data_IF_940618494532
#
_entry.id   IF_940618494532
#
_cell.length_a   1.000
_cell.length_b   1.000
_cell.length_c   1.000
_cell.angle_alpha   90.00
_cell.angle_beta   90.00
_cell.angle_gamma   90.00
#
_symmetry.space_group_name_H-M   'P 1'
#
loop_
_entity.id
_entity.type
_entity.pdbx_description
1 polymer ?
#
# COMPACT_ATOMS: atom_id res chain seq x y z
N UNK A 1 17.48 19.83 11.14
CA UNK A 1 17.39 18.76 12.75
C UNK A 1 18.52 18.10 12.37
N UNK A 2 18.81 18.00 13.82
CA UNK A 2 19.79 16.44 13.92
C UNK A 2 19.07 15.38 13.40
N UNK A 3 19.44 14.80 12.14
CA UNK A 3 19.07 13.89 11.29
C UNK A 3 19.04 12.58 12.21
N UNK A 4 18.25 11.81 12.54
CA UNK A 4 17.44 10.82 12.84
C UNK A 4 17.35 10.04 12.06
N UNK A 5 18.34 8.64 12.34
CA UNK A 5 18.21 7.31 11.52
C UNK A 5 17.27 6.94 11.87
N UNK A 6 16.30 5.91 11.44
CA UNK A 6 15.04 5.18 11.54
C UNK A 6 15.17 3.81 10.83
N UNK A 7 15.20 2.92 11.98
CA UNK A 7 14.92 1.95 11.24
C UNK A 7 13.83 0.99 10.89
N UNK A 8 13.56 0.04 9.99
CA UNK A 8 13.00 -0.44 9.67
C UNK A 8 12.69 -2.07 9.80
N UNK A 9 12.32 -2.92 10.60
CA UNK A 9 13.11 -4.00 10.97
C UNK A 9 11.84 -4.98 10.57
N UNK A 10 12.37 -6.27 9.70
CA UNK A 10 11.44 -7.58 9.66
C UNK A 10 11.92 -8.33 9.38
N UNK A 11 11.81 -9.43 10.59
CA UNK A 11 13.07 -10.53 10.71
C UNK A 11 13.96 -10.29 10.76
N UNK A 12 14.97 -10.98 9.79
CA UNK A 12 16.29 -10.38 9.84
C UNK A 12 16.98 -9.50 8.73
N UNK A 13 15.62 -8.52 7.95
CA UNK A 13 15.63 -7.38 7.20
C UNK A 13 15.85 -6.72 7.99
N UNK A 14 16.66 -5.39 8.12
CA UNK A 14 16.91 -4.14 8.35
C UNK A 14 17.38 -3.05 7.55
N UNK A 15 16.33 -2.25 7.58
CA UNK A 15 16.42 -0.93 6.49
C UNK A 15 16.51 0.25 7.52
N UNK A 16 17.49 1.17 7.09
CA UNK A 16 17.86 2.38 7.74
C UNK A 16 17.74 3.49 6.82
N UNK A 17 16.90 4.65 7.02
CA UNK A 17 16.19 5.76 6.03
C UNK A 17 17.61 6.90 7.00
N UNK A 18 17.61 7.60 6.44
CA UNK A 18 18.29 9.06 6.74
C UNK A 18 18.08 9.76 5.41
N UNK A 19 18.33 11.35 6.15
CA UNK A 19 18.10 11.84 5.55
C UNK A 19 19.24 13.10 4.37
N UNK A 20 20.54 12.64 4.88
CA UNK A 20 21.80 13.27 4.70
C UNK A 20 22.84 11.77 5.01
N UNK A 21 23.99 12.48 4.30
CA UNK A 21 25.11 11.40 4.31
C UNK A 21 25.50 11.06 5.97
N UNK A 22 24.70 11.00 6.90
CA UNK A 22 24.66 10.41 7.97
C UNK A 22 24.53 8.64 7.92
N UNK A 23 24.43 7.92 6.84
CA UNK A 23 24.73 6.31 6.45
C UNK A 23 26.10 6.28 6.64
N UNK A 24 26.54 7.12 6.37
CA UNK A 24 28.14 6.84 5.73
C UNK A 24 28.92 6.22 7.21
N UNK A 25 29.77 5.55 7.26
CA UNK A 25 30.18 4.52 8.42
C UNK A 25 29.22 3.86 9.39
N UNK A 26 28.13 3.80 8.94
CA UNK A 26 27.27 2.83 9.54
C UNK A 26 27.06 1.86 9.62
N UNK A 27 27.54 0.94 8.56
CA UNK A 27 27.97 -0.20 7.61
C UNK A 27 28.97 -0.88 9.20
N UNK A 28 30.06 -0.16 8.93
CA UNK A 28 31.34 -0.90 10.06
C UNK A 28 30.79 -0.44 11.54
N UNK A 29 30.01 0.01 11.81
CA UNK A 29 29.38 0.33 12.87
C UNK A 29 28.45 -0.89 13.77
N UNK A 30 27.83 -1.18 12.88
CA UNK A 30 26.65 -2.41 12.88
C UNK A 30 27.79 -3.60 12.53
N UNK A 31 27.97 -3.58 11.49
CA UNK A 31 29.31 -5.32 11.25
C UNK A 31 29.61 -5.60 12.38
N UNK A 32 30.92 -4.58 13.88
CA UNK A 32 31.11 -4.54 14.24
C UNK A 32 30.28 -5.01 15.79
N UNK A 33 29.38 -4.46 16.05
CA UNK A 33 27.92 -4.48 16.67
C UNK A 33 27.40 -6.18 16.50
N UNK A 34 26.79 -6.76 15.44
CA UNK A 34 26.62 -7.83 15.17
C UNK A 34 27.81 -9.25 15.09
N UNK A 35 29.22 -8.51 15.08
CA UNK A 35 29.71 -10.04 15.25
C UNK A 35 30.24 -9.70 16.59
N UNK A 36 29.90 -9.03 17.58
CA UNK A 36 29.32 -9.59 18.97
C UNK A 36 28.91 -10.44 20.13
N UNK A 37 27.63 -10.06 18.26
CA UNK A 37 26.55 -10.94 18.72
C UNK A 37 26.78 -12.39 18.11
N UNK A 38 27.96 -12.78 16.96
CA UNK A 38 27.59 -13.87 16.16
C UNK A 38 27.05 -13.57 15.07
N UNK A 39 27.00 -12.56 14.60
CA UNK A 39 25.89 -12.06 13.15
C UNK A 39 26.66 -11.71 12.01
N UNK A 40 26.61 -12.08 11.18
CA UNK A 40 27.42 -11.43 9.99
C UNK A 40 26.58 -10.66 8.52
N UNK A 41 26.92 -9.80 8.84
CA UNK A 41 26.20 -8.67 7.58
C UNK A 41 26.17 -9.65 6.00
N UNK A 42 25.07 -9.70 5.45
CA UNK A 42 25.09 -10.48 3.54
C UNK A 42 25.41 -8.83 3.05
N UNK A 43 26.76 -8.83 2.84
CA UNK A 43 27.52 -7.96 1.84
C UNK A 43 26.45 -7.72 0.48
N UNK A 44 26.24 -9.13 -0.37
CA UNK A 44 26.06 -9.20 -1.22
C UNK A 44 24.23 -8.70 -1.55
N UNK A 45 23.80 -9.32 -0.59
CA UNK A 45 22.51 -8.65 -0.25
C UNK A 45 22.14 -7.27 0.25
N UNK A 46 23.25 -6.07 0.99
CA UNK A 46 23.16 -5.11 1.48
C UNK A 46 22.88 -4.28 0.11
N UNK A 47 22.17 -3.25 0.30
CA UNK A 47 21.94 -2.31 -1.18
C UNK A 47 21.81 -0.92 -0.81
N UNK A 48 22.25 -0.22 -1.06
CA UNK A 48 22.33 1.50 -0.89
C UNK A 48 21.38 2.59 -2.17
N UNK A 49 20.16 2.64 -1.62
CA UNK A 49 19.45 3.58 -2.56
C UNK A 49 18.69 4.83 -1.90
N UNK A 50 19.14 5.29 -2.66
CA UNK A 50 18.82 7.05 -2.85
C UNK A 50 17.78 7.74 -3.32
N UNK A 51 16.30 7.70 -2.29
CA UNK A 51 15.08 8.04 -2.69
C UNK A 51 14.93 9.68 -2.85
N UNK A 52 15.12 10.24 -4.45
CA UNK A 52 15.09 10.97 -4.67
C UNK A 52 14.09 11.44 -5.89
N UNK A 53 13.49 12.73 -6.27
CA UNK A 53 12.68 13.04 -7.36
C UNK A 53 13.80 13.58 -8.48
N UNK A 54 13.33 13.25 -9.43
CA UNK A 54 13.92 13.58 -10.80
C UNK A 54 12.74 14.46 -11.78
N UNK A 55 13.44 15.11 -11.93
CA UNK A 55 12.76 16.17 -13.41
C UNK A 55 11.86 15.16 -14.37
N UNK A 56 13.13 14.28 -14.51
CA UNK A 56 11.99 13.38 -15.64
C UNK A 56 11.98 11.79 -14.80
N UNK A 57 10.20 11.28 -14.16
CA UNK A 57 10.28 10.39 -13.85
C UNK A 57 10.78 8.79 -13.66
N UNK A 58 11.54 8.95 -15.31
CA UNK A 58 12.15 7.12 -15.16
C UNK A 58 13.09 7.05 -15.24
N UNK A 59 14.15 8.41 -14.81
CA UNK A 59 15.27 8.38 -13.80
C UNK A 59 15.34 7.87 -12.58
N UNK A 60 13.75 7.97 -11.91
CA UNK A 60 13.96 7.60 -10.73
C UNK A 60 14.17 6.33 -10.17
N UNK A 61 15.14 6.09 -10.33
CA UNK A 61 15.72 4.20 -10.30
C UNK A 61 14.93 4.13 -9.08
N UNK A 62 15.02 4.08 -7.61
CA UNK A 62 14.32 3.70 -6.60
C UNK A 62 12.99 3.05 -6.67
N UNK A 63 12.51 4.28 -7.52
CA UNK A 63 11.06 3.18 -7.75
C UNK A 63 10.58 1.47 -8.06
N UNK A 64 12.07 1.17 -8.24
CA UNK A 64 12.35 -0.44 -8.60
C UNK A 64 13.13 -1.23 -7.68
N UNK A 65 13.30 -0.51 -6.42
CA UNK A 65 14.30 -0.83 -5.69
C UNK A 65 12.54 -2.13 -4.57
N UNK A 66 13.38 -3.18 -4.64
CA UNK A 66 12.43 -3.97 -3.86
C UNK A 66 12.72 -4.15 -2.21
N UNK A 67 11.48 -3.70 -1.81
CA UNK A 67 11.33 -4.15 0.14
C UNK A 67 10.22 -5.11 0.18
N UNK A 68 10.36 -6.07 1.33
CA UNK A 68 9.63 -6.59 1.19
C UNK A 68 8.60 -7.08 0.34
N UNK A 69 9.19 -7.56 -0.71
CA UNK A 69 8.63 -8.09 -2.02
C UNK A 69 7.86 -7.10 -2.50
N UNK A 70 7.51 -6.07 -2.72
CA UNK A 70 6.74 -4.73 -3.43
C UNK A 70 7.93 -3.90 -3.56
N UNK A 71 7.34 -3.02 -4.97
CA UNK A 71 8.54 -2.53 -5.18
C UNK A 71 7.90 -0.71 -4.91
N UNK A 72 8.99 0.08 -4.76
CA UNK A 72 8.54 1.36 -3.78
C UNK A 72 7.57 2.55 -4.88
N UNK A 73 7.73 2.28 -6.07
CA UNK A 73 6.94 2.68 -7.19
C UNK A 73 6.11 2.29 -6.97
N UNK A 74 4.76 3.13 -6.45
CA UNK A 74 3.28 2.48 -7.25
C UNK A 74 2.59 1.94 -8.69
N UNK A 75 3.17 2.57 -9.58
CA UNK A 75 2.33 2.23 -10.91
C UNK A 75 3.54 0.91 -11.02
N UNK A 76 4.89 0.81 -10.91
CA UNK A 76 5.56 0.18 -10.70
C UNK A 76 5.49 -0.82 -10.43
N UNK A 77 4.99 -1.28 -8.86
CA UNK A 77 4.55 -2.20 -8.03
C UNK A 77 3.09 -3.04 -8.77
N UNK A 78 2.53 -1.84 -9.51
CA UNK A 78 0.73 -2.65 -9.64
C UNK A 78 0.94 -3.13 -10.98
N UNK A 79 2.32 -2.82 -12.35
CA UNK A 79 2.34 -3.55 -13.32
C UNK A 79 2.50 -4.92 -12.90
N UNK A 80 3.51 -5.26 -11.70
CA UNK A 80 4.61 -6.18 -11.42
C UNK A 80 3.58 -6.76 -10.59
N UNK A 81 2.46 -6.63 -9.89
CA UNK A 81 1.10 -7.48 -9.28
C UNK A 81 0.13 -7.82 -10.11
N UNK A 82 0.02 -6.86 -11.21
CA UNK A 82 -0.61 -8.02 -12.51
C UNK A 82 0.16 -9.22 -12.85
N UNK A 83 1.01 -8.82 -13.30
CA UNK A 83 1.84 -9.73 -13.83
C UNK A 83 2.26 -11.21 -13.07
N UNK A 84 2.42 -10.86 -11.96
CA UNK A 84 2.65 -12.10 -10.62
C UNK A 84 1.03 -12.83 -10.46
N UNK A 85 -0.22 -11.85 -10.76
CA UNK A 85 -1.57 -12.75 -10.69
C UNK A 85 -1.79 -13.21 -11.93
N UNK A 86 -0.93 -12.69 -12.73
CA UNK A 86 -1.75 -13.46 -14.48
C UNK A 86 -0.92 -14.53 -14.09
N UNK A 87 0.49 -15.05 -13.87
CA UNK A 87 1.20 -16.07 -13.38
C UNK A 87 0.74 -16.94 -12.67
N UNK A 88 0.22 -16.43 -11.70
CA UNK A 88 -0.28 -17.75 -10.56
C UNK A 88 -1.89 -17.79 -10.97
N UNK A 89 -2.58 -17.31 -11.92
CA UNK A 89 -3.74 -17.36 -12.82
C UNK A 89 -3.55 -18.89 -13.93
N UNK A 90 -2.29 -18.72 -14.51
CA UNK A 90 -1.89 -19.77 -15.09
C UNK A 90 -1.77 -21.04 -14.61
N UNK A 91 -0.69 -21.11 -13.61
CA UNK A 91 -0.64 -22.05 -12.95
C UNK A 91 -1.63 -22.61 -12.56
N UNK A 92 -2.94 -22.23 -11.95
CA UNK A 92 -4.19 -22.27 -11.21
C UNK A 92 -4.63 -22.94 -12.51
N UNK A 93 -4.89 -22.24 -13.57
CA UNK A 93 -5.74 -23.00 -14.95
C UNK A 93 -4.89 -24.14 -15.72
N UNK A 94 -3.66 -24.37 -15.08
CA UNK A 94 -3.25 -25.55 -15.85
C UNK A 94 -2.99 -26.56 -15.06
N UNK A 95 -3.18 -26.55 -13.76
CA UNK A 95 -3.34 -27.93 -12.67
C UNK A 95 -4.62 -27.93 -11.95
N UNK A 96 -5.96 -27.00 -11.96
CA UNK A 96 -6.81 -27.20 -11.69
C UNK A 96 -8.19 -27.07 -12.71
N UNK A 97 -8.21 -26.43 -13.84
CA UNK A 97 -9.29 -25.52 -14.08
C UNK A 97 -9.20 -26.57 -15.75
N UNK A 98 -7.96 -26.91 -16.02
CA UNK A 98 -7.48 -27.35 -17.38
C UNK A 98 -7.98 -29.12 -17.26
N UNK A 99 -9.39 -29.30 -18.13
CA UNK A 99 -10.09 -30.95 -18.14
C UNK A 99 -10.69 -31.25 -16.94
N UNK A 100 -11.04 -30.11 -15.74
CA UNK A 100 -11.95 -31.05 -14.97
C UNK A 100 -13.37 -29.97 -15.21
N UNK A 101 -14.48 -30.61 -14.87
CA UNK A 101 -16.04 -30.28 -14.73
C UNK A 101 -16.28 -29.08 -13.42
N UNK A 102 -15.46 -27.89 -13.21
CA UNK A 102 -16.06 -27.08 -12.30
C UNK A 102 -16.91 -26.58 -11.91
N UNK A 103 -17.38 -26.25 -11.06
CA UNK A 103 -18.26 -25.63 -11.20
C UNK A 103 -17.98 -23.60 -10.95
N UNK A 104 -19.02 -22.69 -11.68
CA UNK A 104 -18.31 -21.08 -12.08
C UNK A 104 -18.22 -21.15 -10.17
N UNK A 105 -18.84 -21.41 -9.65
CA UNK A 105 -18.89 -21.12 -8.03
C UNK A 105 -17.77 -21.27 -7.22
N UNK A 106 -16.96 -22.56 -8.22
CA UNK A 106 -15.97 -23.02 -7.11
C UNK A 106 -14.22 -22.44 -8.08
N UNK A 107 -14.83 -22.30 -9.31
CA UNK A 107 -13.61 -21.22 -9.84
C UNK A 107 -13.58 -19.84 -9.54
N UNK A 108 -14.80 -19.40 -8.86
CA UNK A 108 -14.49 -17.81 -8.25
C UNK A 108 -14.20 -17.60 -7.07
N UNK A 109 -14.10 -19.02 -6.28
CA UNK A 109 -13.50 -19.01 -4.95
C UNK A 109 -11.91 -19.71 -4.67
N UNK A 110 -11.91 -20.48 -5.99
CA UNK A 110 -10.09 -20.98 -6.02
C UNK A 110 -9.57 -19.44 -6.15
N UNK A 111 -9.89 -18.13 -7.68
CA UNK A 111 -9.46 -17.34 -7.65
C UNK A 111 -9.40 -16.22 -6.30
N UNK A 112 -10.75 -16.33 -5.68
CA UNK A 112 -10.70 -15.64 -4.61
C UNK A 112 -9.02 -15.79 -3.70
N UNK A 113 -8.97 -17.15 -3.52
CA UNK A 113 -8.30 -17.73 -2.56
C UNK A 113 -6.57 -17.58 -2.89
N UNK A 114 -6.68 -18.31 -4.59
CA UNK A 114 -4.82 -17.94 -4.73
C UNK A 114 -4.21 -16.63 -5.48
N UNK A 115 -5.33 -16.21 -6.70
CA UNK A 115 -4.64 -15.10 -7.43
C UNK A 115 -4.92 -13.54 -6.75
N UNK A 116 -6.29 -13.20 -6.31
CA UNK A 116 -6.72 -12.10 -5.71
C UNK A 116 -5.82 -11.51 -4.65
N UNK A 117 -4.96 -12.07 -4.02
CA UNK A 117 -4.28 -12.12 -2.86
C UNK A 117 -2.90 -11.55 -3.29
N UNK A 118 -2.84 -12.56 -4.04
CA UNK A 118 -1.31 -12.13 -5.13
C UNK A 118 -1.31 -10.61 -5.90
N UNK A 119 -3.10 -10.27 -6.14
CA UNK A 119 -3.13 -8.74 -7.18
C UNK A 119 -3.10 -7.67 -5.83
N UNK A 120 -3.38 -8.17 -4.96
CA UNK A 120 -3.56 -7.26 -3.66
C UNK A 120 -3.04 -7.12 -2.74
N UNK A 121 -1.50 -7.79 -2.74
CA UNK A 121 -0.75 -8.22 -1.42
C UNK A 121 0.00 -6.56 -1.26
N UNK A 122 0.06 -5.97 0.07
CA UNK A 122 0.78 -4.87 0.39
C UNK A 122 0.20 -3.97 -0.50
N UNK A 123 -1.26 -3.75 -0.51
CA UNK A 123 -1.83 -2.48 -1.14
C UNK A 123 -2.51 -2.07 -0.85
N UNK A 124 -0.74 -0.59 -0.57
CA UNK A 124 -1.35 0.55 0.21
C UNK A 124 -0.93 1.91 -0.78
N UNK A 125 -0.88 1.47 -2.27
CA UNK A 125 -0.70 2.39 -3.21
C UNK A 125 -1.41 3.92 -3.41
N UNK A 126 -0.95 4.86 -3.56
CA UNK A 126 -1.47 6.01 -3.97
C UNK A 126 -2.37 6.08 -5.19
N UNK A 127 -3.10 5.22 -5.81
CA UNK A 127 -3.86 5.11 -6.91
C UNK A 127 -4.21 6.45 -7.48
N UNK A 128 -4.09 6.93 -8.57
CA UNK A 128 -4.92 7.60 -9.18
C UNK A 128 -6.68 6.96 -9.40
N UNK A 129 -7.85 8.12 -10.02
CA UNK A 129 -9.07 7.48 -10.38
C UNK A 129 -8.93 6.31 -11.53
N UNK A 130 -8.25 6.64 -12.48
CA UNK A 130 -7.72 5.88 -14.07
C UNK A 130 -6.97 4.60 -13.76
N UNK A 131 -5.93 4.62 -12.38
CA UNK A 131 -5.29 3.40 -12.34
C UNK A 131 -6.15 2.55 -11.34
N UNK A 132 -6.85 2.77 -10.31
CA UNK A 132 -8.21 2.17 -9.57
C UNK A 132 -8.76 1.00 -10.96
N UNK A 133 -9.43 2.01 -12.28
CA UNK A 133 -11.01 1.70 -12.69
C UNK A 133 -9.69 0.51 -13.77
N UNK A 134 -8.37 0.89 -13.78
CA UNK A 134 -7.55 -0.09 -14.88
C UNK A 134 -7.39 -1.36 -13.99
N UNK A 135 -7.57 -1.19 -12.70
CA UNK A 135 -7.24 -2.47 -11.61
C UNK A 135 -8.62 -3.53 -12.11
N UNK A 136 -9.70 -2.15 -11.45
CA UNK A 136 -10.95 -3.32 -11.57
C UNK A 136 -11.29 -3.96 -13.06
N UNK A 137 -10.97 -2.69 -14.34
CA UNK A 137 -10.49 -3.90 -15.52
C UNK A 137 -9.71 -4.71 -15.80
N UNK A 138 -8.77 -4.91 -15.16
CA UNK A 138 -7.77 -6.21 -15.27
C UNK A 138 -8.70 -7.54 -14.27
N UNK A 139 -9.10 -7.42 -13.22
CA UNK A 139 -9.77 -8.27 -12.50
C UNK A 139 -10.90 -8.90 -13.28
N UNK A 140 -11.77 -7.58 -13.46
CA UNK A 140 -12.98 -8.27 -14.71
C UNK A 140 -12.45 -9.51 -15.58
N UNK A 141 -11.49 -8.82 -16.45
CA UNK A 141 -11.26 -9.77 -16.87
C UNK A 141 -10.51 -10.69 -16.90
N UNK A 142 -9.31 -11.07 -16.23
CA UNK A 142 -9.13 -12.56 -15.53
C UNK A 142 -10.64 -13.44 -14.78
N UNK A 143 -11.39 -12.78 -14.13
CA UNK A 143 -12.58 -13.51 -13.94
C UNK A 143 -13.67 -14.33 -15.33
N UNK A 144 -13.93 -13.19 -15.94
CA UNK A 144 -13.54 -13.55 -17.06
C UNK A 144 -13.15 -14.80 -18.22
N UNK A 145 -11.87 -14.76 -18.15
CA UNK A 145 -11.14 -15.74 -18.99
C UNK A 145 -11.59 -16.64 -18.04
N UNK A 146 -11.54 -17.18 -16.84
CA UNK A 146 -11.84 -18.23 -16.15
C UNK A 146 -13.42 -18.49 -15.86
N UNK A 147 -13.92 -18.13 -16.21
CA UNK A 147 -15.36 -18.33 -16.47
C UNK A 147 -15.76 -18.77 -18.07
N UNK A 148 -14.95 -18.49 -18.83
CA UNK A 148 -14.99 -18.60 -20.17
C UNK A 148 -15.59 -18.18 -21.07
N UNK A 149 -15.97 -16.39 -20.15
CA UNK A 149 -17.51 -15.69 -21.38
C UNK A 149 -16.71 -14.37 -21.89
N UNK A 150 -17.00 -14.62 -23.40
CA UNK A 150 -16.75 -13.63 -24.41
C UNK A 150 -17.12 -12.25 -24.57
N UNK A 151 -18.18 -12.17 -24.02
CA UNK A 151 -19.04 -11.10 -24.23
C UNK A 151 -18.96 -9.98 -24.14
N UNK A 152 -18.96 -9.06 -24.64
CA UNK A 152 -18.80 -7.88 -24.59
C UNK A 152 -19.76 -6.78 -23.09
N UNK A 153 -20.80 -7.56 -23.06
CA UNK A 153 -21.77 -6.83 -22.23
C UNK A 153 -22.56 -7.54 -21.06
N UNK A 154 -21.53 -8.61 -20.80
CA UNK A 154 -22.17 -9.72 -19.57
C UNK A 154 -22.07 -8.88 -18.21
N UNK A 155 -22.42 -8.08 -17.37
CA UNK A 155 -22.53 -7.20 -16.84
C UNK A 155 -22.33 -8.52 -15.34
N UNK A 156 -21.28 -8.82 -14.65
CA UNK A 156 -21.38 -9.81 -13.83
C UNK A 156 -21.44 -8.98 -12.52
N UNK A 157 -22.30 -9.32 -11.58
CA UNK A 157 -22.11 -8.71 -10.21
C UNK A 157 -20.97 -9.39 -9.63
N UNK A 158 -19.57 -8.79 -9.91
CA UNK A 158 -18.43 -9.26 -9.40
C UNK A 158 -18.42 -7.59 -8.82
N UNK A 159 -18.25 -8.04 -7.19
CA UNK A 159 -17.93 -6.54 -6.53
C UNK A 159 -16.56 -6.23 -7.18
N UNK A 160 -16.54 -4.74 -7.46
CA UNK A 160 -15.25 -4.18 -7.73
C UNK A 160 -14.49 -3.95 -6.73
N UNK A 161 -12.94 -4.18 -7.09
CA UNK A 161 -12.06 -4.35 -6.03
C UNK A 161 -11.38 -2.86 -5.56
N UNK A 162 -12.33 -2.10 -5.90
CA UNK A 162 -12.36 -0.05 -5.35
C UNK A 162 -13.00 -0.34 -3.92
N UNK A 163 -13.95 -1.39 -3.62
CA UNK A 163 -14.61 -1.23 -2.68
C UNK A 163 -13.85 -1.57 -1.25
N UNK A 164 -13.19 -3.03 -1.56
CA UNK A 164 -12.24 -3.92 -0.63
C UNK A 164 -10.63 -2.95 -0.82
N UNK A 165 -10.40 -2.38 -1.52
CA UNK A 165 -9.12 -1.49 -1.68
C UNK A 165 -9.51 -0.13 -0.35
N UNK A 166 -10.28 0.58 -0.78
CA UNK A 166 -11.39 1.45 -0.20
C UNK A 166 -11.54 1.21 1.54
N UNK A 167 -11.39 -0.31 1.87
CA UNK A 167 -11.71 -0.56 2.96
C UNK A 167 -10.59 -1.07 3.94
N UNK A 168 -9.58 -1.42 2.99
CA UNK A 168 -8.13 -1.81 3.60
C UNK A 168 -7.08 -0.38 3.68
N UNK A 169 -7.56 0.51 2.57
CA UNK A 169 -6.60 1.79 2.92
C UNK A 169 -7.56 2.51 4.30
N UNK A 170 -8.46 2.00 4.60
CA UNK A 170 -9.49 2.83 5.98
C UNK A 170 -8.92 2.17 6.91
N UNK A 171 -8.62 0.69 7.14
CA UNK A 171 -7.89 0.24 8.03
C UNK A 171 -7.03 0.25 8.15
N UNK A 172 -6.03 0.43 7.34
CA UNK A 172 -4.31 0.92 7.49
C UNK A 172 -4.38 2.64 8.01
N UNK A 173 -4.90 3.60 7.89
CA UNK A 173 -5.13 4.61 8.06
C UNK A 173 -5.70 4.57 9.62
N UNK A 174 -6.79 4.15 9.63
CA UNK A 174 -7.48 4.09 11.07
C UNK A 174 -6.06 3.10 12.51
N UNK A 175 -5.02 2.20 11.72
CA UNK A 175 -4.19 1.70 12.34
C UNK A 175 -2.63 2.72 12.45
N UNK A 176 -2.37 3.53 11.53
CA UNK A 176 -1.60 4.90 11.59
C UNK A 176 -2.07 5.67 12.60
N UNK A 177 -3.21 6.11 12.89
CA UNK A 177 -3.80 6.90 14.01
C UNK A 177 -3.56 6.74 14.59
N UNK A 178 -3.58 5.27 15.69
CA UNK A 178 -3.28 4.95 16.52
C UNK A 178 -2.26 4.51 17.15
N UNK A 179 -0.93 4.40 16.70
CA UNK A 179 0.71 4.30 16.06
C UNK A 179 1.22 5.81 17.15
N UNK A 180 2.05 5.77 18.08
CA UNK A 180 2.77 6.80 17.89
C UNK A 180 3.01 8.06 17.15
N UNK A 181 2.82 9.07 17.44
CA UNK A 181 2.98 10.18 16.42
C UNK A 181 4.51 9.92 16.18
N UNK A 182 5.65 9.80 16.89
CA UNK A 182 6.83 9.81 16.22
C UNK A 182 7.07 8.69 15.30
N UNK A 183 6.33 7.59 14.96
CA UNK A 183 6.53 6.75 13.82
C UNK A 183 6.61 7.33 12.73
N UNK A 184 7.36 6.74 11.83
CA UNK A 184 7.44 6.85 10.36
C UNK A 184 6.11 6.77 9.84
N UNK A 185 5.33 5.84 9.56
CA UNK A 185 3.82 6.01 9.11
C UNK A 185 3.41 7.38 9.62
N UNK A 186 2.91 7.77 10.99
CA UNK A 186 2.51 8.88 11.46
C UNK A 186 2.69 10.25 10.65
N UNK A 187 4.50 10.45 10.76
CA UNK A 187 5.22 11.84 10.27
C UNK A 187 4.45 11.96 8.98
N UNK A 188 5.23 10.76 7.92
CA UNK A 188 5.26 10.46 6.86
C UNK A 188 3.17 10.90 6.30
N UNK A 189 2.16 10.58 7.19
CA UNK A 189 1.25 10.96 6.93
C UNK A 189 0.55 12.51 6.90
N UNK A 190 1.54 13.20 8.51
CA UNK A 190 0.96 14.53 8.49
C UNK A 190 2.29 15.34 7.68
N UNK A 191 3.59 14.63 7.11
CA UNK A 191 3.99 15.34 5.83
C UNK A 191 2.76 15.73 4.70
N UNK A 192 2.06 14.66 4.26
CA UNK A 192 1.29 14.41 3.36
C UNK A 192 0.48 15.39 3.23
N UNK A 193 -0.53 15.06 4.40
CA UNK A 193 -1.59 16.19 4.83
C UNK A 193 -1.28 17.94 5.22
N UNK A 194 0.09 17.86 5.03
CA UNK A 194 0.73 19.21 5.39
C UNK A 194 0.13 20.36 4.77
N UNK A 195 0.20 21.98 4.66
CA UNK A 195 -0.10 22.42 3.74
C UNK A 195 1.49 22.71 2.81
N UNK A 196 1.30 22.69 1.82
CA UNK A 196 2.75 23.01 1.21
C UNK A 196 1.74 24.18 -0.01
N UNK A 197 3.07 25.45 0.24
CA UNK A 197 3.03 26.38 -0.50
C UNK A 197 3.08 26.04 -2.09
N UNK A 198 2.07 26.88 -2.39
CA UNK A 198 1.46 26.62 -4.36
C UNK A 198 2.80 26.74 -5.01
N UNK A 199 4.13 26.90 -5.02
CA UNK A 199 5.28 27.17 -5.48
C UNK A 199 6.35 25.69 -6.06
N UNK A 200 5.55 25.00 -5.44
CA UNK A 200 6.16 23.50 -5.50
C UNK A 200 5.16 22.67 -6.86
N UNK A 201 5.01 23.36 -8.24
CA UNK A 201 4.98 22.21 -8.90
C UNK A 201 5.50 20.77 -9.29
N UNK A 202 6.15 19.95 -8.24
CA UNK A 202 6.79 19.01 -8.54
C UNK A 202 6.38 17.79 -7.40
N UNK A 203 5.03 18.62 -6.55
CA UNK A 203 3.87 17.88 -5.64
C UNK A 203 2.84 17.71 -6.53
N UNK A 204 2.93 16.84 -8.03
CA UNK A 204 1.80 16.34 -8.24
C UNK A 204 0.87 15.29 -7.35
N UNK A 205 0.11 15.74 -6.40
CA UNK A 205 -0.86 15.02 -5.28
C UNK A 205 -1.87 15.32 -6.55
N UNK A 206 -2.24 14.62 -7.70
CA UNK A 206 -3.53 14.24 -8.41
C UNK A 206 -4.18 14.10 -7.31
N UNK A 207 -5.75 14.35 -7.50
CA UNK A 207 -6.40 13.81 -6.42
C UNK A 207 -6.80 12.80 -6.54
N UNK A 208 -6.06 11.64 -5.26
CA UNK A 208 -6.15 10.44 -5.44
C UNK A 208 -7.63 10.22 -4.91
N UNK A 209 -7.68 9.24 -5.92
CA UNK A 209 -9.35 8.29 -5.83
C UNK A 209 -10.06 7.86 -4.47
N UNK A 210 -8.66 8.05 -3.63
CA UNK A 210 -9.01 7.29 -2.12
C UNK A 210 -8.87 8.47 -1.40
N UNK A 211 -9.21 9.70 -1.28
CA UNK A 211 -8.42 10.71 -0.38
C UNK A 211 -10.64 9.87 0.47
N UNK A 212 -10.11 10.52 1.72
CA UNK A 212 -11.11 10.42 2.40
C UNK A 212 -12.48 11.47 2.49
N UNK A 213 -12.99 10.86 1.45
CA UNK A 213 -14.69 11.38 1.48
C UNK A 213 -15.53 11.28 2.55
N UNK A 214 -16.82 11.76 2.81
CA UNK A 214 -17.78 11.89 3.69
C UNK A 214 -18.08 10.80 3.49
N UNK A 215 -17.89 9.62 2.85
CA UNK A 215 -18.39 8.19 2.82
C UNK A 215 -17.57 7.43 4.02
N UNK A 216 -16.54 7.88 4.53
CA UNK A 216 -15.42 7.11 6.13
C UNK A 216 -16.31 7.17 7.08
N UNK A 217 -17.41 8.26 7.12
CA UNK A 217 -18.39 8.25 8.28
C UNK A 217 -19.02 7.01 8.29
N UNK A 218 -19.67 6.30 6.99
CA UNK A 218 -20.32 5.09 7.21
C UNK A 218 -19.41 3.59 7.74
N UNK A 219 -18.34 3.86 7.26
CA UNK A 219 -17.23 2.52 7.64
C UNK A 219 -16.87 2.16 9.21
N UNK A 220 -17.36 3.69 9.65
CA UNK A 220 -16.98 3.99 11.26
C UNK A 220 -17.34 3.54 11.97
N UNK A 221 -19.40 3.82 11.16
CA UNK A 221 -20.15 3.39 12.09
C UNK A 221 -20.74 1.72 12.14
N UNK A 222 -20.37 1.73 10.81
CA UNK A 222 -20.10 -0.48 10.78
C UNK A 222 -18.85 -0.44 11.26
N UNK A 223 -17.76 -0.01 11.46
CA UNK A 223 -16.88 -0.64 12.71
C UNK A 223 -17.13 -0.38 14.43
N UNK A 224 -17.98 0.39 14.84
CA UNK A 224 -18.47 0.74 16.23
C UNK A 224 -19.54 -0.27 16.56
N UNK A 225 -20.17 -0.23 15.52
CA UNK A 225 -21.17 -1.63 15.89
C UNK A 225 -20.70 -3.08 16.00
N UNK A 226 -19.63 -3.37 15.80
CA UNK A 226 -18.65 -4.44 15.92
C UNK A 226 -17.89 -4.45 17.31
N UNK A 227 -17.63 -3.50 17.91
CA UNK A 227 -16.14 -3.38 18.29
C UNK A 227 -16.89 -3.49 19.80
N UNK A 228 -16.01 -4.68 20.90
CA UNK A 228 -16.18 -4.35 22.58
C UNK A 228 -16.00 -3.52 23.13
N UNK A 229 -16.82 -2.71 24.04
CA UNK A 229 -17.23 -1.70 24.73
C UNK A 229 -16.12 -1.34 25.83
N UNK A 230 -14.94 -2.08 25.75
CA UNK A 230 -14.04 -1.59 26.09
C UNK A 230 -12.87 -0.84 25.01
N UNK A 231 -13.12 -1.13 23.86
CA UNK A 231 -12.01 -0.72 23.37
C UNK A 231 -11.90 0.67 23.04
N UNK A 232 -13.65 0.99 23.24
CA UNK A 232 -14.35 2.83 22.96
C UNK A 232 -13.64 3.47 23.84
N UNK A 233 -13.61 3.19 25.11
CA UNK A 233 -12.62 4.10 25.60
C UNK A 233 -11.14 4.07 25.19
N UNK A 234 -10.43 3.11 24.52
CA UNK A 234 -8.96 3.66 24.27
C UNK A 234 -9.17 4.35 23.13
N UNK A 235 -10.27 4.55 21.99
CA UNK A 235 -10.45 5.17 21.16
C UNK A 235 -10.88 6.69 21.40
N UNK A 236 -11.15 6.49 22.54
CA UNK A 236 -11.50 8.61 22.93
C UNK A 236 -9.92 8.60 23.76
N UNK A 237 -9.49 7.82 24.12
CA UNK A 237 -7.61 8.85 23.97
C UNK A 237 -6.93 8.98 22.89
N UNK A 238 -7.38 8.23 21.73
CA UNK A 238 -6.96 8.79 20.62
C UNK A 238 -7.71 10.09 19.87
N UNK A 239 -9.11 10.44 20.37
CA UNK A 239 -10.04 11.36 19.93
C UNK A 239 -8.93 12.50 19.39
N UNK A 240 -8.39 13.17 20.33
CA UNK A 240 -7.28 14.61 19.85
C UNK A 240 -6.54 14.27 18.41
N UNK A 241 -6.18 13.48 18.16
CA UNK A 241 -5.13 13.19 17.05
C UNK A 241 -6.25 12.72 15.57
N UNK A 242 -7.57 12.18 16.28
CA UNK A 242 -8.13 12.05 15.29
C UNK A 242 -9.15 13.30 14.52
N UNK A 243 -9.59 14.43 15.56
CA UNK A 243 -10.06 15.38 14.94
C UNK A 243 -8.73 16.68 14.43
N UNK A 244 -7.54 16.41 15.26
CA UNK A 244 -6.55 17.22 13.85
C UNK A 244 -6.42 16.90 12.55
N UNK A 245 -5.92 15.40 12.42
CA UNK A 245 -5.78 14.72 10.73
C UNK A 245 -7.13 15.33 10.06
N UNK A 246 -8.21 14.75 11.04
CA UNK A 246 -9.60 14.83 10.20
C UNK A 246 -9.83 16.57 9.48
N UNK A 247 -9.63 17.30 10.11
CA UNK A 247 -9.58 19.18 10.35
C UNK A 247 -8.65 18.96 9.20
N UNK A 248 -7.54 18.69 8.90
CA UNK A 248 -6.17 19.16 8.47
C UNK A 248 -6.92 18.33 6.73
N UNK A 249 -7.26 17.06 6.88
CA UNK A 249 -7.86 16.43 5.47
C UNK A 249 -9.26 17.34 5.00
N UNK A 250 -9.81 18.35 5.92
CA UNK A 250 -11.24 18.24 5.55
C UNK A 250 -10.94 20.02 4.99
N UNK A 251 -9.81 20.92 5.41
CA UNK A 251 -9.39 21.80 4.98
C UNK A 251 -8.09 21.59 3.88
N UNK A 252 -7.83 20.76 3.31
CA UNK A 252 -7.11 20.58 2.17
C UNK A 252 -8.35 19.59 0.82
N UNK A 253 -9.61 19.26 1.78
CA UNK A 253 -10.29 18.97 0.47
C UNK A 253 -11.28 19.95 0.14
N UNK A 254 -11.35 21.28 0.86
CA UNK A 254 -12.04 22.26 0.66
C UNK A 254 -10.55 23.18 -0.03
N UNK A 255 -9.75 23.24 -0.23
CA UNK A 255 -8.75 24.04 -1.24
C UNK A 255 -8.95 23.48 -2.46
N UNK A 256 -8.86 22.56 -2.54
CA UNK A 256 -9.27 21.32 -3.88
C UNK A 256 -10.30 21.23 -4.93
N UNK A 257 -11.39 22.32 -4.53
CA UNK A 257 -12.52 22.75 -4.79
C UNK A 257 -12.59 24.26 -5.41
#
# INVERSE_FOLDING_TARGET
MPGIISPVIFADIIDLTATDHQLEGIMDKLANTFEKSFLKINTEKTEYTIVRRCEQRHEEKWRHTKKLGMLLGDKEDMIRRKSLATFALKRLNNVWLKGKQISASLKIKLYNMFVKPVLLYNFSWALTVHEMENMNSFHRMQLKYILRIFSPNSNYNVHPLDEEIRSNRLALFDNILRMDRKTPANLAMEHHYAPHPVTTTNYSSNPSASRPNSDWKKVEISRRSQVPEGTIEELWKYGGTWKRLTKRIQERVAQAR
#
